data_IF_286734671230
#
_entry.id   IF_286734671230
#
_cell.length_a   1.000
_cell.length_b   1.000
_cell.length_c   1.000
_cell.angle_alpha   90.00
_cell.angle_beta   90.00
_cell.angle_gamma   90.00
#
_symmetry.space_group_name_H-M   'P 1'
#
loop_
_entity.id
_entity.type
_entity.pdbx_description
1 polymer ?
#
# COMPACT_ATOMS: atom_id res chain seq x y z
N UNK A 1 -7.81 -8.24 9.82
CA UNK A 1 -7.83 -6.98 8.79
C UNK A 1 -7.54 -7.76 7.40
N UNK A 2 -7.46 -7.04 6.58
CA UNK A 2 -7.07 -7.11 4.86
C UNK A 2 -5.62 -6.94 5.13
N UNK A 3 -4.77 -6.10 5.59
CA UNK A 3 -3.31 -6.54 5.45
C UNK A 3 -2.54 -7.72 6.41
N UNK A 4 -3.46 -8.07 7.27
CA UNK A 4 -3.25 -9.15 8.16
C UNK A 4 -3.24 -9.96 6.48
N UNK A 5 -3.97 -10.52 5.81
CA UNK A 5 -3.95 -11.17 4.89
C UNK A 5 -2.85 -11.32 3.96
N UNK A 6 -2.66 -10.00 3.71
CA UNK A 6 -1.83 -9.72 2.65
C UNK A 6 -0.29 -9.96 3.20
N UNK A 7 0.02 -9.85 4.74
CA UNK A 7 1.33 -9.92 5.83
C UNK A 7 1.33 -11.51 5.31
N UNK A 8 0.09 -12.44 5.82
CA UNK A 8 0.68 -13.90 5.23
C UNK A 8 0.53 -13.61 3.73
N UNK A 9 0.24 -13.99 2.62
CA UNK A 9 0.44 -13.76 1.27
C UNK A 9 2.09 -13.75 1.30
N UNK A 10 2.61 -12.48 1.47
CA UNK A 10 3.84 -12.49 1.50
C UNK A 10 4.97 -12.66 2.09
N UNK A 11 4.40 -13.26 3.24
CA UNK A 11 5.91 -14.51 3.70
C UNK A 11 5.39 -15.77 3.12
N UNK A 12 4.21 -16.10 2.56
CA UNK A 12 3.88 -17.24 1.42
C UNK A 12 5.22 -16.69 0.01
N UNK A 13 4.98 -15.56 0.04
CA UNK A 13 5.70 -15.45 -1.87
C UNK A 13 7.32 -15.31 -1.41
N UNK A 14 7.62 -15.53 0.14
CA UNK A 14 8.84 -15.28 0.66
C UNK A 14 9.43 -13.67 0.58
N UNK A 15 8.67 -12.72 0.20
CA UNK A 15 9.03 -10.82 0.43
C UNK A 15 9.34 -10.69 1.80
N UNK A 16 10.17 -9.74 1.99
CA UNK A 16 10.20 -9.49 3.32
C UNK A 16 9.24 -8.53 3.52
N UNK A 17 8.54 -8.51 5.28
CA UNK A 17 7.95 -8.14 5.57
C UNK A 17 8.34 -6.44 6.42
N UNK A 18 8.10 -5.16 6.08
CA UNK A 18 8.72 -4.08 6.81
C UNK A 18 7.88 -3.39 7.43
N UNK A 19 6.40 -3.68 7.63
CA UNK A 19 5.52 -2.75 8.35
C UNK A 19 4.11 -2.60 8.02
N UNK A 20 3.38 -2.95 8.87
CA UNK A 20 2.11 -2.36 9.07
C UNK A 20 1.76 -1.55 10.02
N UNK A 21 2.15 -1.09 10.93
CA UNK A 21 2.37 -0.63 11.89
C UNK A 21 2.89 -0.36 13.16
N UNK A 22 3.39 1.20 13.79
CA UNK A 22 3.71 1.54 14.89
C UNK A 22 5.17 1.60 15.13
N UNK A 23 6.64 1.74 14.02
CA UNK A 23 7.99 1.51 14.51
C UNK A 23 7.39 3.49 14.87
N UNK A 24 8.64 4.14 15.40
CA UNK A 24 8.82 5.34 15.00
C UNK A 24 9.03 6.58 13.67
N UNK A 25 8.92 5.72 13.11
CA UNK A 25 9.10 6.29 11.60
C UNK A 25 7.89 6.77 11.40
N UNK A 26 6.93 5.77 11.53
CA UNK A 26 5.07 6.25 11.00
C UNK A 26 4.56 6.76 12.23
N UNK A 27 4.42 8.03 12.45
CA UNK A 27 4.11 9.02 13.58
C UNK A 27 2.65 9.00 12.82
N UNK A 28 2.34 9.20 11.96
CA UNK A 28 0.97 9.37 11.44
C UNK A 28 0.40 9.07 9.92
N UNK A 29 -1.09 8.88 9.19
CA UNK A 29 -1.03 8.44 8.04
C UNK A 29 -2.08 7.57 8.15
N UNK A 30 -1.98 6.15 7.08
CA UNK A 30 -2.63 5.12 6.81
C UNK A 30 -1.46 3.91 8.01
N UNK A 31 -0.74 4.01 7.96
CA UNK A 31 0.32 3.19 8.65
C UNK A 31 -0.16 3.24 10.20
N UNK A 32 -1.14 4.34 10.35
CA UNK A 32 -1.66 4.39 12.26
C UNK A 32 -2.59 4.15 11.98
N UNK A 33 -3.31 3.40 13.35
CA UNK A 33 -5.19 2.90 14.07
C UNK A 33 -5.82 4.89 13.67
N UNK A 34 -6.30 5.17 13.48
CA UNK A 34 -7.11 6.24 13.21
C UNK A 34 -7.26 6.79 14.93
N UNK A 35 -7.52 6.07 15.66
CA UNK A 35 -7.63 6.27 16.96
C UNK A 35 -6.59 6.92 17.82
N UNK A 36 -5.52 6.91 17.24
CA UNK A 36 -4.27 7.39 17.27
C UNK A 36 -3.66 8.64 16.45
N UNK A 37 -4.62 8.49 15.65
CA UNK A 37 -4.35 10.21 14.80
C UNK A 37 -4.71 11.69 15.25
N UNK A 38 -4.15 12.36 15.29
CA UNK A 38 -5.05 13.71 15.26
C UNK A 38 -5.83 13.89 14.20
N UNK A 39 -6.74 14.56 14.61
CA UNK A 39 -8.20 14.34 13.85
C UNK A 39 -8.09 15.78 12.64
N UNK A 40 -6.83 15.65 12.20
CA UNK A 40 -6.19 17.01 10.87
C UNK A 40 -5.66 15.72 10.11
N UNK A 41 -5.16 14.44 10.52
CA UNK A 41 -4.35 13.91 9.58
C UNK A 41 -4.97 13.46 8.14
N UNK A 42 -4.12 13.98 7.25
CA UNK A 42 -4.96 13.83 5.83
C UNK A 42 -5.54 11.83 5.77
N UNK A 43 -5.06 11.49 6.39
CA UNK A 43 -5.81 9.73 6.09
C UNK A 43 -7.11 9.48 6.64
N UNK A 44 -8.04 10.77 7.60
CA UNK A 44 -8.62 10.38 7.75
C UNK A 44 -9.91 10.88 6.86
N UNK A 45 -9.36 11.74 6.16
CA UNK A 45 -9.84 12.95 5.07
C UNK A 45 -10.75 12.11 4.03
N UNK A 46 -11.74 12.57 3.06
CA UNK A 46 -12.40 11.85 2.41
C UNK A 46 -13.49 11.22 2.41
N UNK A 47 -15.17 11.25 1.44
CA UNK A 47 -15.79 10.20 1.71
C UNK A 47 -15.57 8.47 1.45
N UNK A 48 -14.41 8.77 0.97
CA UNK A 48 -13.76 7.19 0.82
C UNK A 48 -13.54 6.45 2.21
N UNK A 49 -13.10 7.41 2.99
CA UNK A 49 -12.48 6.69 4.16
C UNK A 49 -13.59 6.72 5.33
N UNK A 50 -14.57 6.84 5.02
CA UNK A 50 -15.85 7.12 5.70
C UNK A 50 -17.14 5.44 5.83
N UNK A 51 -17.01 4.90 6.57
CA UNK A 51 -16.83 4.65 7.85
C UNK A 51 -15.40 4.66 8.34
N UNK A 52 -14.97 5.71 9.27
CA UNK A 52 -13.23 5.64 9.86
C UNK A 52 -13.23 3.90 10.53
N UNK A 53 -12.44 3.09 10.30
CA UNK A 53 -11.96 2.54 11.33
C UNK A 53 -11.03 2.73 11.98
N UNK A 54 -11.64 2.83 13.43
CA UNK A 54 -10.67 3.74 14.52
C UNK A 54 -9.58 2.45 15.02
N UNK A 55 -9.35 1.25 14.79
CA UNK A 55 -8.55 0.16 15.04
C UNK A 55 -7.95 -0.33 14.73
N UNK A 56 -7.37 0.08 13.24
CA UNK A 56 -6.48 -1.09 12.41
C UNK A 56 -5.62 0.34 11.72
N UNK A 57 -4.42 -0.26 11.50
CA UNK A 57 -3.76 0.16 10.16
C UNK A 57 -4.10 0.01 9.78
N UNK A 58 -4.07 0.87 7.99
CA UNK A 58 -4.35 0.45 6.65
C UNK A 58 -3.37 0.83 5.66
N UNK A 59 -2.16 0.54 6.15
CA UNK A 59 -0.86 0.22 5.25
C UNK A 59 -0.33 -0.79 5.73
N UNK A 60 0.58 -0.65 4.57
CA UNK A 60 1.61 -1.98 4.51
C UNK A 60 2.87 -1.62 3.50
N UNK A 61 3.83 -2.12 4.10
CA UNK A 61 4.91 -1.92 3.12
C UNK A 61 5.72 -3.21 3.38
N UNK A 62 6.10 -3.28 2.00
CA UNK A 62 5.97 -4.68 1.38
C UNK A 62 7.79 -4.60 0.53
N UNK A 63 8.17 -5.42 1.22
CA UNK A 63 9.88 -5.81 0.75
C UNK A 63 9.48 -6.41 -1.11
N UNK A 64 10.88 -5.40 -1.75
CA UNK A 64 11.11 -5.36 -2.95
C UNK A 64 12.35 -6.24 -3.49
N UNK A 65 12.27 -7.36 -2.35
CA UNK A 65 13.23 -8.33 -2.53
C UNK A 65 13.26 -9.92 -2.95
N UNK A 66 12.05 -9.83 -4.01
CA UNK A 66 11.64 -11.10 -4.58
C UNK A 66 11.81 -11.11 -5.82
N UNK A 67 11.81 -11.88 -7.12
CA UNK A 67 12.35 -11.61 -8.24
C UNK A 67 10.71 -11.10 -8.83
N UNK A 68 9.39 -11.28 -8.92
CA UNK A 68 8.61 -11.00 -9.45
C UNK A 68 7.89 -9.29 -8.76
N UNK A 69 8.93 -8.43 -8.04
CA UNK A 69 8.21 -7.71 -7.22
C UNK A 69 7.51 -6.71 -7.99
N UNK A 70 8.92 -6.13 -8.62
CA UNK A 70 9.11 -4.95 -9.68
C UNK A 70 7.48 -5.14 -10.81
N UNK A 71 7.26 -6.25 -11.27
CA UNK A 71 6.47 -6.77 -12.18
C UNK A 71 4.95 -6.30 -11.56
N UNK A 72 4.97 -7.04 -9.72
CA UNK A 72 3.65 -6.69 -9.14
C UNK A 72 3.40 -5.50 -8.57
N UNK A 73 4.17 -4.61 -8.42
CA UNK A 73 3.87 -3.03 -8.66
C UNK A 73 3.47 -2.17 -10.30
N UNK A 74 4.44 -2.79 -11.16
CA UNK A 74 3.40 -2.62 -12.65
C UNK A 74 1.58 -3.23 -12.55
N UNK A 75 1.73 -4.36 -12.46
CA UNK A 75 0.27 -5.11 -12.22
C UNK A 75 -0.68 -3.97 -11.02
N UNK A 76 -0.09 -4.09 -9.66
CA UNK A 76 -1.02 -3.51 -8.80
C UNK A 76 -1.61 -1.86 -9.63
N UNK A 77 -0.70 -1.33 -9.90
CA UNK A 77 -0.52 0.40 -10.54
C UNK A 77 -2.15 0.00 -11.76
N UNK A 78 -1.63 -0.86 -12.47
CA UNK A 78 -2.53 -1.07 -13.85
C UNK A 78 -3.77 -1.50 -13.16
N UNK A 79 -3.81 -2.15 -12.09
CA UNK A 79 -5.55 -2.88 -11.89
C UNK A 79 -6.14 -1.87 -11.29
N UNK A 80 -5.49 -0.88 -10.03
CA UNK A 80 -6.10 -0.21 -9.34
C UNK A 80 -6.86 1.01 -10.94
N UNK A 81 -6.13 1.72 -11.57
CA UNK A 81 -6.19 2.59 -12.68
C UNK A 81 -7.43 2.10 -13.44
N UNK A 82 -7.43 0.55 -13.65
CA UNK A 82 -8.43 -0.14 -14.35
C UNK A 82 -9.50 0.13 -13.79
N UNK A 83 -9.16 0.37 -12.38
CA UNK A 83 -10.54 -0.25 -11.28
C UNK A 83 -10.72 -1.85 -11.17
N UNK A 84 -10.34 -2.50 -11.34
CA UNK A 84 -10.12 -3.65 -11.18
C UNK A 84 -9.69 -4.13 -9.65
N UNK A 85 -8.72 -3.11 -9.26
CA UNK A 85 -8.31 -3.61 -7.69
C UNK A 85 -9.02 -2.17 -6.67
N UNK A 86 -9.85 -2.30 -6.02
CA UNK A 86 -10.83 -1.14 -5.32
C UNK A 86 -10.50 -1.26 -3.86
N UNK A 87 -10.49 0.28 -3.71
CA UNK A 87 -10.25 0.22 -1.57
C UNK A 87 -8.70 1.00 -1.72
N UNK A 88 -7.78 0.55 -2.74
CA UNK A 88 -6.38 1.45 -2.39
C UNK A 88 -6.40 2.74 -2.40
N UNK A 89 -5.81 3.34 -1.65
CA UNK A 89 -5.79 5.02 -1.36
C UNK A 89 -4.50 5.76 -1.69
N UNK A 90 -3.09 5.07 -1.52
CA UNK A 90 -1.87 5.13 -1.62
C UNK A 90 -1.41 4.07 -2.38
N UNK A 91 -0.13 4.34 -3.23
CA UNK A 91 1.21 3.46 -3.60
C UNK A 91 2.40 4.07 -3.74
N UNK A 92 3.26 3.88 -2.91
CA UNK A 92 4.75 4.12 -3.08
C UNK A 92 5.65 3.53 -3.46
N UNK A 93 5.96 3.40 -4.75
CA UNK A 93 7.43 2.32 -5.01
C UNK A 93 8.39 2.84 -6.41
N UNK A 94 8.78 1.78 -6.60
CA UNK A 94 10.10 2.32 -7.70
C UNK A 94 10.03 1.11 -8.51
N UNK A 95 9.81 1.13 -10.10
CA UNK A 95 9.85 -0.15 -10.91
C UNK A 95 10.67 -0.30 -11.36
N UNK A 96 11.99 0.47 -11.18
CA UNK A 96 13.62 -0.25 -11.47
C UNK A 96 14.19 -0.14 -10.50
N UNK A 97 13.97 0.66 -9.45
CA UNK A 97 14.78 0.40 -8.27
C UNK A 97 15.72 2.00 -7.66
N UNK A 98 15.28 3.01 -8.27
CA UNK A 98 16.12 4.25 -8.89
C UNK A 98 14.95 5.20 -8.53
N UNK A 99 13.85 5.11 -9.88
CA UNK A 99 12.89 6.22 -9.69
C UNK A 99 11.89 5.70 -8.89
N UNK A 100 11.70 6.97 -7.55
CA UNK A 100 10.18 7.02 -6.96
C UNK A 100 9.10 7.04 -7.35
N UNK A 101 8.43 6.42 -7.00
CA UNK A 101 6.93 7.02 -7.77
C UNK A 101 5.65 7.27 -6.71
N UNK A 102 4.67 7.87 -6.65
CA UNK A 102 4.03 8.12 -6.01
C UNK A 102 2.62 7.99 -6.60
N UNK A 103 1.19 7.36 -6.47
CA UNK A 103 -0.28 7.31 -6.77
C UNK A 103 -1.03 7.21 -5.33
N UNK A 104 -2.08 7.75 -5.72
CA UNK A 104 -3.31 8.57 -4.94
C UNK A 104 -4.48 8.45 -5.51
N UNK A 105 -5.55 8.73 -4.83
CA UNK A 105 -6.55 9.19 -5.40
C UNK A 105 -6.47 10.35 -5.62
N UNK A 106 -5.97 11.58 -5.10
CA UNK A 106 -5.42 13.00 -4.72
C UNK A 106 -4.27 13.24 -5.92
N UNK A 107 -3.35 12.53 -6.53
CA UNK A 107 -2.62 12.42 -7.17
C UNK A 107 -3.21 12.05 -8.76
N UNK A 108 -4.11 11.08 -8.82
CA UNK A 108 -4.19 10.38 -10.02
C UNK A 108 -3.44 8.67 -10.15
N UNK A 109 -3.78 7.90 -10.88
CA UNK A 109 -3.78 6.97 -10.74
C UNK A 109 -2.83 6.63 -12.32
N UNK A 110 -1.85 7.45 -12.78
CA UNK A 110 -1.45 6.94 -14.22
C UNK A 110 -0.24 6.20 -14.35
N UNK A 111 0.02 5.82 -15.44
CA UNK A 111 1.17 4.78 -15.29
C UNK A 111 2.41 5.24 -14.43
N UNK A 112 2.66 7.06 -14.79
CA UNK A 112 4.19 7.16 -14.59
C UNK A 112 4.25 7.89 -13.01
N UNK A 113 2.99 7.75 -12.30
CA UNK A 113 2.93 8.36 -11.24
C UNK A 113 3.91 9.70 -11.22
N UNK A 114 3.62 10.43 -9.88
CA UNK A 114 4.50 11.54 -9.40
C UNK A 114 5.83 11.25 -9.15
N UNK A 115 6.67 12.25 -9.76
CA UNK A 115 7.91 12.14 -8.37
C UNK A 115 7.51 12.15 -7.10
N UNK A 116 8.20 11.15 -6.36
CA UNK A 116 8.43 11.10 -4.92
C UNK A 116 9.51 11.77 -4.37
N UNK A 117 9.05 12.56 -3.17
CA UNK A 117 9.90 13.80 -2.64
C UNK A 117 10.15 13.18 -1.59
N UNK A 118 10.02 12.12 -0.69
CA UNK A 118 10.35 11.52 0.11
C UNK A 118 11.82 10.71 -0.02
N UNK A 119 11.74 9.97 1.31
CA UNK A 119 13.20 8.88 0.89
C UNK A 119 12.87 7.72 1.21
N UNK A 120 13.68 6.71 0.83
CA UNK A 120 13.23 5.31 0.65
C UNK A 120 12.32 4.86 -0.61
N UNK A 121 11.49 3.48 -0.38
CA UNK A 121 10.93 2.99 -1.49
C UNK A 121 11.25 3.13 -2.63
N UNK A 122 12.49 2.79 -2.72
CA UNK A 122 13.46 2.31 -4.00
C UNK A 122 13.41 1.41 -3.56
N UNK A 123 13.22 0.23 -2.41
CA UNK A 123 13.62 -0.94 -1.99
C UNK A 123 12.39 -1.83 -1.49
N UNK A 124 11.27 -1.28 -1.34
CA UNK A 124 10.76 -1.64 -0.97
C UNK A 124 9.11 -0.41 -1.51
N UNK A 125 7.92 -1.32 -1.44
CA UNK A 125 6.58 -0.21 -1.58
C UNK A 125 5.59 -0.51 -0.81
N UNK A 126 5.01 1.05 -0.29
CA UNK A 126 4.12 1.37 0.64
C UNK A 126 2.89 0.87 -0.44
N UNK A 127 2.02 0.34 0.44
CA UNK A 127 0.51 0.40 -0.06
C UNK A 127 -0.72 0.70 1.22
N UNK A 128 -1.20 1.44 0.34
CA UNK A 128 -2.29 1.95 1.75
C UNK A 128 -4.03 1.81 1.28
N UNK A 129 -5.25 1.18 1.76
CA UNK A 129 -6.20 0.91 1.70
C UNK A 129 -7.11 2.11 2.42
N UNK A 130 -8.29 2.33 1.92
CA UNK A 130 -9.23 3.51 2.49
C UNK A 130 -9.42 2.49 3.68
N UNK A 131 -9.59 3.45 4.98
CA UNK A 131 -9.92 3.50 6.32
C UNK A 131 -11.07 2.40 6.42
N UNK A 132 -13.01 2.70 5.46
CA UNK A 132 -13.52 2.22 5.37
C UNK A 132 -13.85 0.81 5.41
N UNK A 133 -12.79 0.21 4.24
CA UNK A 133 -12.28 -1.21 3.72
C UNK A 133 -11.00 -1.91 4.67
N UNK A 134 -10.80 -1.20 5.71
CA UNK A 134 -9.67 -2.12 6.36
C UNK A 134 -9.94 -3.42 6.97
N UNK A 135 -11.16 -4.04 6.59
CA UNK A 135 -11.47 -5.50 7.46
C UNK A 135 -11.71 -6.19 5.75
N UNK A 136 -11.92 -5.49 4.61
CA UNK A 136 -11.42 -6.48 3.25
C UNK A 136 -10.41 -6.33 2.47
N UNK A 137 -10.62 -7.59 2.00
CA UNK A 137 -9.14 -8.71 1.51
C UNK A 137 -9.34 -7.97 -0.10
N UNK A 138 -8.14 -7.00 -0.79
CA UNK A 138 -8.27 -6.32 -1.53
C UNK A 138 -7.94 -7.04 -2.29
N UNK A 139 -7.17 -8.33 -2.10
CA UNK A 139 -6.30 -9.29 -2.98
C UNK A 139 -5.05 -8.39 -3.84
N UNK A 140 -4.17 -7.72 -2.94
CA UNK A 140 -3.27 -6.67 -3.72
C UNK A 140 -2.15 -8.06 -3.49
N UNK A 141 -1.90 -8.98 -3.17
CA UNK A 141 -0.88 -10.23 -3.28
C UNK A 141 -1.65 -11.40 -3.85
N UNK A 142 -2.99 -11.46 -4.56
CA UNK A 142 -3.38 -12.49 -4.40
C UNK A 142 -3.19 -12.78 -5.61
N UNK A 143 -2.68 -14.30 -5.81
CA UNK A 143 -2.35 -14.93 -6.91
C UNK A 143 -0.78 -15.05 -7.42
N UNK A 144 -0.22 -13.73 -6.62
CA UNK A 144 1.22 -13.44 -6.96
C UNK A 144 2.58 -14.88 -6.22
N UNK A 145 2.95 -15.17 -6.44
CA UNK A 145 4.22 -16.07 -6.31
C UNK A 145 5.59 -15.30 -6.27
N UNK A 146 7.15 -15.97 -6.06
CA UNK A 146 8.34 -15.67 -5.79
C UNK A 146 8.57 -14.89 -7.63
N UNK A 147 7.82 -15.56 -8.35
CA UNK A 147 8.54 -15.42 -9.55
C UNK A 147 7.46 -14.89 -10.64
N UNK A 148 6.68 -14.46 -9.96
CA UNK A 148 5.07 -14.06 -10.77
C UNK A 148 3.81 -14.47 -10.83
N UNK A 149 2.78 -14.19 -11.26
CA UNK A 149 1.26 -14.15 -10.91
C UNK A 149 0.90 -15.31 -11.56
N UNK A 150 0.16 -16.31 -10.85
CA UNK A 150 -0.39 -17.94 -11.52
C UNK A 150 -2.08 -17.27 -12.03
#
# INVERSE_FOLDING_TARGET
>A
PALIVEKDRLAAIGGSFLGICGDVNHTHGYHLAAANLPSDDYSLEGEANDPVCEWYASAIDIGMDWPASRDWLAWLIQNVREGQLIGVAEVIGSYDGVDVRYWSDNAGWDQAGIPYTGQGHDTWTHVSIHRSTAYFDHGILAGWTADGMQ
#
